data_IF_985353622174
#
_entry.id   IF_985353622174
#
_cell.length_a   1.000
_cell.length_b   1.000
_cell.length_c   1.000
_cell.angle_alpha   90.00
_cell.angle_beta   90.00
_cell.angle_gamma   90.00
#
_symmetry.space_group_name_H-M   'P 1'
#
loop_
_entity.id
_entity.type
_entity.pdbx_description
1 polymer ?
#
# COMPACT_ATOMS: atom_id res chain seq x y z
N UNK A 1 -4.58 17.57 2.48
CA UNK A 1 -4.18 17.45 1.03
C UNK A 1 -3.45 18.93 0.93
N UNK A 2 -2.14 18.98 0.27
CA UNK A 2 -1.27 19.86 0.16
C UNK A 2 -0.88 19.69 -1.57
N UNK A 3 -0.93 20.79 -1.79
CA UNK A 3 -0.68 21.33 -3.76
C UNK A 3 0.20 22.42 -3.68
N UNK A 4 0.85 22.38 -4.57
CA UNK A 4 1.61 23.60 -5.48
C UNK A 4 2.03 23.07 -6.69
N UNK A 5 1.78 24.33 -7.37
CA UNK A 5 2.22 24.37 -8.62
C UNK A 5 3.17 25.86 -9.35
N UNK A 6 3.92 25.60 -10.14
CA UNK A 6 4.43 26.95 -10.68
C UNK A 6 5.16 26.66 -12.09
N UNK A 7 4.64 27.81 -12.64
CA UNK A 7 4.94 28.14 -14.14
C UNK A 7 6.63 28.45 -14.60
N UNK A 8 7.47 28.34 -15.38
CA UNK A 8 8.74 28.94 -15.86
C UNK A 8 8.85 29.01 -16.84
N UNK A 9 8.26 30.13 -17.41
CA UNK A 9 8.75 30.54 -19.14
C UNK A 9 7.46 29.60 -19.87
N UNK A 10 8.11 28.27 -20.66
CA UNK A 10 7.63 27.09 -21.22
C UNK A 10 7.49 25.88 -20.62
N UNK A 11 7.28 26.22 -19.31
CA UNK A 11 7.32 24.80 -18.63
C UNK A 11 6.68 24.83 -17.39
N UNK A 12 6.08 23.82 -16.42
CA UNK A 12 5.19 23.67 -15.43
C UNK A 12 5.88 22.69 -14.55
N UNK A 13 6.24 23.31 -12.89
CA UNK A 13 6.42 22.28 -11.97
C UNK A 13 5.23 21.93 -11.41
N UNK A 14 4.72 20.89 -10.72
CA UNK A 14 3.06 20.62 -9.93
C UNK A 14 4.15 19.61 -8.98
N UNK A 15 3.60 19.97 -7.30
CA UNK A 15 3.47 18.72 -6.42
C UNK A 15 2.61 18.69 -5.76
N UNK A 16 1.95 17.38 -5.46
CA UNK A 16 0.63 17.59 -4.73
C UNK A 16 1.33 16.01 -3.36
N UNK A 17 1.24 16.30 -2.46
CA UNK A 17 0.82 15.67 -1.27
C UNK A 17 -0.25 15.66 -0.74
N UNK A 18 -0.39 13.74 -0.25
CA UNK A 18 -1.74 13.96 0.11
C UNK A 18 -1.12 12.16 1.27
N UNK A 19 -2.30 12.75 2.08
CA UNK A 19 -2.20 11.49 3.34
C UNK A 19 -3.34 11.38 4.01
N UNK A 20 -3.16 10.31 4.17
CA UNK A 20 -4.12 9.83 5.72
C UNK A 20 -3.52 9.25 6.80
N UNK A 21 -4.12 9.93 8.00
CA UNK A 21 -3.34 9.57 9.40
C UNK A 21 -4.15 9.33 9.64
N UNK A 22 -4.24 7.84 10.83
CA UNK A 22 -5.49 6.97 11.36
C UNK A 22 -4.48 6.99 13.39
N UNK A 23 -5.61 6.88 13.93
CA UNK A 23 -5.17 6.19 15.10
C UNK A 23 -6.50 5.46 15.42
N UNK A 24 -6.79 3.99 15.31
CA UNK A 24 -8.11 3.35 15.73
C UNK A 24 -7.47 2.45 16.89
N UNK A 25 -8.43 2.20 17.77
CA UNK A 25 -8.44 1.40 18.81
C UNK A 25 -9.51 0.83 19.67
N UNK A 26 -9.48 -0.56 19.55
CA UNK A 26 -10.67 -0.83 19.95
C UNK A 26 -11.13 -0.96 21.32
N UNK A 27 -12.15 -0.15 22.14
CA UNK A 27 -12.29 -0.10 23.25
C UNK A 27 -13.34 -0.99 24.03
N UNK A 28 -14.29 -1.70 23.16
CA UNK A 28 -15.15 -2.87 23.79
C UNK A 28 -15.63 -3.57 22.52
N UNK A 29 -15.95 -4.99 22.91
CA UNK A 29 -16.57 -5.96 21.62
C UNK A 29 -18.06 -6.17 22.60
N UNK A 30 -18.99 -5.45 21.97
CA UNK A 30 -19.92 -5.98 22.11
C UNK A 30 -21.34 -7.21 21.66
N UNK A 31 -20.68 -8.23 22.35
CA UNK A 31 -20.69 -9.95 21.97
C UNK A 31 -21.92 -10.45 22.81
N UNK A 32 -22.57 -9.55 23.56
CA UNK A 32 -23.32 -9.97 24.83
C UNK A 32 -23.53 -11.52 25.41
N UNK A 33 -23.89 -12.13 25.11
CA UNK A 33 -23.78 -13.80 25.65
C UNK A 33 -22.73 -14.83 24.83
N UNK A 34 -22.51 -14.23 23.29
CA UNK A 34 -21.50 -14.74 22.50
C UNK A 34 -19.93 -15.10 23.02
N UNK A 35 -19.47 -16.02 22.89
CA UNK A 35 -17.95 -15.95 22.92
C UNK A 35 -17.28 -15.03 22.34
N UNK A 36 -16.39 -14.51 22.81
CA UNK A 36 -15.92 -12.82 22.62
C UNK A 36 -14.94 -13.18 20.99
N UNK A 37 -14.41 -15.09 21.41
CA UNK A 37 -13.64 -14.93 20.30
C UNK A 37 -13.97 -15.29 19.38
N UNK A 38 -15.15 -16.19 19.57
CA UNK A 38 -15.81 -16.53 18.17
C UNK A 38 -16.66 -15.54 17.70
N UNK A 39 -17.15 -14.27 17.93
CA UNK A 39 -17.77 -13.10 17.72
C UNK A 39 -16.87 -12.18 17.00
N UNK A 40 -15.89 -11.57 17.49
CA UNK A 40 -14.98 -10.90 17.37
C UNK A 40 -13.45 -10.66 17.69
N UNK A 41 -12.55 -11.98 17.49
CA UNK A 41 -11.61 -12.42 18.04
C UNK A 41 -10.16 -11.54 17.91
N UNK A 42 -9.27 -11.78 18.70
CA UNK A 42 -7.28 -11.39 18.04
C UNK A 42 -7.84 -11.47 16.60
N UNK A 43 -7.53 -12.30 15.72
CA UNK A 43 -7.78 -11.84 14.10
C UNK A 43 -8.75 -10.93 13.39
N UNK A 44 -9.71 -11.15 14.15
CA UNK A 44 -10.35 -9.78 13.83
C UNK A 44 -10.06 -8.22 13.85
N UNK A 45 -10.22 -8.25 15.45
CA UNK A 45 -9.73 -7.23 15.72
C UNK A 45 -8.09 -6.92 15.52
N UNK A 46 -7.32 -7.41 14.62
CA UNK A 46 -6.57 -7.01 14.29
C UNK A 46 -6.33 -6.97 12.48
N UNK A 47 -7.40 -7.70 11.82
CA UNK A 47 -8.03 -7.03 10.90
C UNK A 47 -8.33 -5.74 10.52
N UNK A 48 -9.32 -5.62 11.35
CA UNK A 48 -9.92 -4.16 11.33
C UNK A 48 -8.75 -3.09 12.07
N UNK A 49 -8.25 -2.96 12.92
CA UNK A 49 -7.12 -2.54 12.99
C UNK A 49 -5.75 -2.25 11.78
N UNK A 50 -5.89 -2.88 11.28
CA UNK A 50 -4.61 -3.30 10.26
C UNK A 50 -5.50 -2.13 8.99
N UNK A 51 -6.59 -2.93 8.80
CA UNK A 51 -7.58 -1.74 7.74
C UNK A 51 -7.41 -0.36 7.70
N UNK A 52 -6.75 0.29 8.82
CA UNK A 52 -7.19 1.44 9.20
C UNK A 52 -5.35 1.60 9.28
N UNK A 53 -4.73 1.88 8.60
CA UNK A 53 -3.17 1.86 8.65
C UNK A 53 -2.92 3.16 9.72
N UNK A 54 -2.08 3.43 10.51
CA UNK A 54 -1.75 4.54 10.85
C UNK A 54 -1.24 5.72 9.80
N UNK A 55 -0.60 5.29 9.04
CA UNK A 55 -0.41 6.55 7.99
C UNK A 55 -0.07 6.15 6.40
N UNK A 56 -1.10 6.42 5.29
CA UNK A 56 -0.71 6.32 3.85
C UNK A 56 -0.40 7.73 3.43
N UNK A 57 0.62 8.03 2.78
CA UNK A 57 1.27 9.17 2.52
C UNK A 57 1.72 8.71 0.92
N UNK A 58 1.08 9.88 0.20
CA UNK A 58 1.74 9.88 -1.44
C UNK A 58 2.35 11.18 -2.12
N UNK A 59 3.34 11.71 -2.63
CA UNK A 59 3.94 12.76 -3.04
C UNK A 59 3.57 11.85 -4.77
N UNK A 60 2.94 13.67 -5.06
CA UNK A 60 3.12 12.91 -6.72
C UNK A 60 3.89 14.38 -7.27
N UNK A 61 5.15 14.18 -8.35
CA UNK A 61 5.64 15.61 -8.60
C UNK A 61 5.66 15.19 -10.28
N UNK A 62 5.26 16.10 -10.75
CA UNK A 62 5.29 16.16 -12.41
C UNK A 62 5.70 17.54 -12.95
N UNK A 63 6.40 17.44 -13.98
CA UNK A 63 7.31 18.34 -14.77
C UNK A 63 6.50 18.06 -16.46
N UNK A 64 5.97 19.56 -16.85
CA UNK A 64 5.50 19.56 -18.07
C UNK A 64 6.33 20.68 -18.67
N UNK A 65 6.78 20.30 -20.25
CA UNK A 65 7.30 21.34 -21.35
C UNK A 65 6.30 20.86 -22.49
N UNK A 66 6.40 21.46 -23.16
CA UNK A 66 6.03 21.66 -24.70
C UNK A 66 6.20 20.01 -25.69
N UNK A 67 7.68 19.81 -25.40
CA UNK A 67 7.77 18.08 -25.94
C UNK A 67 7.22 17.12 -24.94
N UNK A 68 7.67 17.25 -23.87
CA UNK A 68 8.09 16.58 -22.55
C UNK A 68 7.58 16.73 -21.50
N UNK A 69 6.89 15.65 -20.87
CA UNK A 69 6.51 15.66 -19.76
C UNK A 69 6.95 14.29 -18.48
N UNK A 70 6.79 14.83 -17.42
CA UNK A 70 7.25 13.44 -16.41
C UNK A 70 6.50 13.26 -15.40
N UNK A 71 6.33 12.55 -14.70
CA UNK A 71 5.74 12.17 -13.06
C UNK A 71 6.19 11.13 -12.76
N UNK A 72 6.62 11.92 -11.68
CA UNK A 72 7.28 10.66 -10.46
C UNK A 72 6.02 10.45 -9.17
N UNK A 73 5.21 9.06 -8.85
CA UNK A 73 4.80 9.15 -7.80
C UNK A 73 5.29 8.08 -6.97
N UNK A 74 5.16 8.35 -5.61
CA UNK A 74 5.80 7.95 -4.41
C UNK A 74 4.30 8.01 -3.16
N UNK A 75 4.49 6.57 -2.92
CA UNK A 75 3.00 5.93 -1.92
C UNK A 75 4.13 5.39 -1.01
N UNK A 76 3.98 6.02 0.16
CA UNK A 76 4.34 5.06 1.82
C UNK A 76 3.07 4.64 1.98
N UNK A 77 3.33 3.79 2.83
CA UNK A 77 2.37 2.60 3.49
C UNK A 77 3.21 3.11 5.19
N UNK A 78 2.37 2.61 6.10
CA UNK A 78 2.83 2.75 7.69
C UNK A 78 2.98 1.12 7.70
N UNK A 79 3.76 0.63 8.80
CA UNK A 79 3.54 -0.37 9.10
C UNK A 79 2.33 -0.88 9.89
N UNK A 80 2.06 -2.30 9.36
CA UNK A 80 0.87 -2.97 10.03
C UNK A 80 1.03 -4.55 10.77
N UNK A 81 0.29 -4.64 11.13
CA UNK A 81 0.26 -6.09 12.07
C UNK A 81 -0.87 -6.54 12.04
N UNK A 82 -1.22 -8.01 11.04
CA UNK A 82 -2.57 -9.20 11.47
C UNK A 82 -1.99 -10.30 11.98
N UNK A 83 -3.34 -10.99 12.11
CA UNK A 83 -2.61 -12.37 12.64
C UNK A 83 -3.22 -13.40 11.75
N UNK A 84 -2.36 -14.09 11.52
CA UNK A 84 -2.39 -15.65 10.42
C UNK A 84 -3.89 -16.77 11.17
N UNK A 85 -3.84 -17.83 10.25
CA UNK A 85 -4.53 -18.63 10.83
C UNK A 85 -3.81 -19.52 12.44
N UNK A 86 -2.59 -19.58 12.40
CA UNK A 86 -2.09 -20.01 13.08
C UNK A 86 -2.86 -19.75 15.00
N UNK A 87 -3.73 -18.42 14.69
CA UNK A 87 -4.67 -18.10 16.23
C UNK A 87 -5.64 -19.39 15.95
N UNK A 88 -5.80 -20.37 15.86
CA UNK A 88 -6.60 -21.36 15.29
C UNK A 88 -6.24 -22.56 15.62
N UNK A 89 -4.49 -22.59 16.11
CA UNK A 89 -4.05 -23.78 16.45
C UNK A 89 -4.41 -24.11 18.31
N UNK A 90 -4.06 -24.69 18.52
CA UNK A 90 -4.49 -25.03 20.27
C UNK A 90 -3.22 -24.01 21.26
N UNK A 91 -3.18 -23.44 21.64
CA UNK A 91 -2.28 -22.83 22.54
C UNK A 91 -1.10 -23.18 23.24
N UNK A 92 -1.99 -24.35 23.77
CA UNK A 92 -0.72 -25.19 24.23
C UNK A 92 0.72 -25.66 23.54
N UNK A 93 0.33 -26.04 21.99
CA UNK A 93 1.67 -26.30 21.75
C UNK A 93 2.43 -25.08 21.32
N UNK A 94 2.25 -23.97 21.98
CA UNK A 94 3.13 -22.85 21.66
C UNK A 94 3.58 -21.88 23.45
N UNK A 95 3.40 -23.10 24.26
CA UNK A 95 3.27 -22.81 25.41
C UNK A 95 2.07 -22.09 26.08
N UNK A 96 1.21 -21.46 25.50
CA UNK A 96 0.14 -20.57 26.09
C UNK A 96 0.02 -19.62 24.61
N UNK A 97 -1.76 -18.69 25.34
CA UNK A 97 -1.92 -17.98 24.00
C UNK A 97 -1.43 -16.48 23.91
N UNK A 98 -0.52 -16.39 24.55
CA UNK A 98 0.21 -14.80 24.47
C UNK A 98 1.60 -15.46 23.56
N UNK A 99 2.31 -16.77 23.45
CA UNK A 99 3.13 -16.94 22.25
C UNK A 99 2.54 -17.66 21.19
N UNK A 100 1.79 -18.00 21.34
CA UNK A 100 0.78 -17.93 19.97
C UNK A 100 0.12 -17.12 19.25
N UNK A 101 -0.22 -16.12 20.02
CA UNK A 101 -0.40 -14.51 19.00
C UNK A 101 0.54 -14.16 18.66
N UNK A 102 1.62 -14.38 19.30
CA UNK A 102 3.18 -13.62 19.04
C UNK A 102 3.39 -14.58 17.37
N UNK A 103 3.51 -15.81 17.66
CA UNK A 103 3.88 -16.49 16.61
C UNK A 103 2.89 -16.74 15.14
N UNK A 104 1.78 -16.22 15.48
CA UNK A 104 0.61 -15.86 14.66
C UNK A 104 0.65 -14.36 13.67
N UNK A 105 1.82 -13.42 14.81
CA UNK A 105 1.86 -11.84 14.26
C UNK A 105 2.46 -11.94 13.13
N UNK A 106 1.78 -11.22 11.61
CA UNK A 106 2.01 -11.25 10.91
C UNK A 106 2.79 -9.84 10.31
N UNK A 107 3.93 -9.24 10.65
CA UNK A 107 4.36 -7.88 10.39
C UNK A 107 4.66 -7.65 8.95
N UNK A 108 4.09 -6.44 8.75
CA UNK A 108 4.55 -5.79 6.86
C UNK A 108 4.96 -4.69 7.81
N UNK A 109 6.34 -4.61 7.42
CA UNK A 109 6.92 -2.90 7.84
C UNK A 109 6.88 -1.92 6.95
N UNK A 110 6.94 -0.65 7.08
CA UNK A 110 6.78 0.51 6.21
C UNK A 110 7.40 0.25 5.04
N UNK A 111 7.03 1.12 3.59
CA UNK A 111 7.04 0.32 2.26
C UNK A 111 6.70 1.51 1.44
N UNK A 112 7.94 1.83 0.03
CA UNK A 112 7.80 2.99 -0.13
C UNK A 112 7.64 2.46 -1.58
N UNK A 113 6.92 2.52 -2.70
CA UNK A 113 6.59 2.80 -3.96
C UNK A 113 7.01 3.62 -4.50
N UNK A 114 7.78 3.22 -5.65
CA UNK A 114 7.86 4.80 -6.86
C UNK A 114 6.98 4.44 -7.89
N UNK A 115 6.19 5.33 -8.93
CA UNK A 115 6.09 5.45 -9.89
C UNK A 115 6.92 5.95 -11.00
N UNK A 116 6.78 5.61 -11.91
CA UNK A 116 7.87 6.93 -12.95
C UNK A 116 6.90 7.05 -14.56
N UNK A 117 6.55 8.03 -15.20
CA UNK A 117 6.20 7.78 -16.13
C UNK A 117 6.87 9.61 -16.98
N UNK A 118 7.22 8.91 -18.32
CA UNK A 118 7.82 10.19 -19.08
C UNK A 118 6.99 9.43 -19.98
N UNK A 119 6.58 11.21 -20.61
CA UNK A 119 5.71 11.35 -22.13
C UNK A 119 6.32 12.54 -22.87
N UNK A 120 6.56 12.13 -24.58
CA UNK A 120 7.46 12.77 -25.53
C UNK A 120 5.80 13.23 -26.44
N UNK A 121 5.61 14.48 -26.95
CA UNK A 121 5.59 14.57 -28.08
C UNK A 121 6.51 14.60 -28.82
N UNK A 122 6.07 13.40 -30.23
CA UNK A 122 6.82 13.10 -31.20
C UNK A 122 6.58 13.76 -32.08
N UNK A 123 4.99 14.54 -32.42
CA UNK A 123 4.63 15.63 -33.30
C UNK A 123 3.48 15.69 -33.03
N UNK A 124 2.73 16.62 -33.56
CA UNK A 124 1.46 17.49 -32.89
C UNK A 124 0.19 16.61 -32.94
N UNK A 125 -0.06 15.07 -33.80
CA UNK A 125 -0.72 14.69 -33.60
C UNK A 125 -0.02 13.37 -32.76
N UNK A 126 1.01 13.18 -32.74
CA UNK A 126 1.52 11.64 -31.68
C UNK A 126 2.35 11.83 -30.90
N UNK A 127 1.30 11.45 -29.18
CA UNK A 127 2.59 11.08 -28.05
C UNK A 127 2.58 9.66 -28.25
N UNK A 128 3.86 9.89 -26.93
CA UNK A 128 4.28 8.46 -26.52
C UNK A 128 4.77 8.53 -25.43
N UNK A 129 4.06 7.49 -23.92
CA UNK A 129 4.51 7.64 -23.14
C UNK A 129 5.19 6.03 -22.55
N UNK A 130 5.99 6.25 -22.08
CA UNK A 130 6.66 4.69 -21.28
C UNK A 130 6.90 5.38 -20.24
N UNK A 131 6.09 4.32 -19.47
CA UNK A 131 6.04 3.98 -17.83
C UNK A 131 6.45 2.73 -16.89
N UNK A 132 6.65 2.74 -15.74
CA UNK A 132 6.58 1.81 -14.44
C UNK A 132 6.09 2.36 -13.49
N UNK A 133 5.08 1.16 -12.95
CA UNK A 133 4.91 0.72 -11.70
C UNK A 133 5.80 0.10 -11.17
N UNK A 134 5.63 0.49 -9.65
CA UNK A 134 6.45 -0.40 -8.70
C UNK A 134 8.35 -0.47 -9.28
N UNK A 135 8.23 0.67 -9.83
CA UNK A 135 9.78 1.32 -10.81
C UNK A 135 10.84 0.06 -9.97
N UNK A 136 11.04 0.00 -8.72
CA UNK A 136 12.16 -0.74 -7.74
C UNK A 136 11.35 -1.77 -7.39
N UNK A 137 10.42 -2.48 -7.91
CA UNK A 137 10.41 -4.18 -7.67
C UNK A 137 9.74 -4.16 -6.28
N UNK A 138 9.34 -3.35 -5.10
CA UNK A 138 9.13 -3.19 -3.39
C UNK A 138 7.96 -4.15 -3.56
N UNK A 139 8.16 -5.19 -2.67
CA UNK A 139 6.55 -6.22 -2.21
C UNK A 139 6.96 -6.28 -0.49
N UNK A 140 5.29 -6.66 -0.34
CA UNK A 140 5.20 -6.40 1.10
C UNK A 140 6.73 -7.12 1.97
N UNK A 141 6.28 -7.45 3.13
CA UNK A 141 7.30 -8.28 4.12
C UNK A 141 6.68 -9.98 3.90
N UNK A 142 7.60 -10.77 3.28
CA UNK A 142 7.04 -11.98 3.34
C UNK A 142 7.02 -12.96 4.43
N UNK A 143 5.70 -13.15 4.75
CA UNK A 143 5.63 -14.11 6.06
C UNK A 143 5.58 -15.79 5.54
N UNK A 144 5.20 -16.28 6.57
CA UNK A 144 4.90 -17.77 6.97
C UNK A 144 4.19 -18.16 5.61
N UNK A 145 3.79 -19.73 5.66
CA UNK A 145 2.60 -20.10 4.84
C UNK A 145 1.23 -20.27 5.45
N UNK A 146 1.01 -19.23 6.73
CA UNK A 146 0.03 -19.57 7.57
C UNK A 146 -1.19 -18.10 7.36
N UNK A 147 -0.90 -17.09 5.99
CA UNK A 147 -1.45 -16.40 5.73
C UNK A 147 -2.97 -16.51 4.70
N UNK A 148 -3.88 -15.47 4.51
CA UNK A 148 -5.17 -15.91 4.58
C UNK A 148 -5.32 -16.69 2.81
N UNK A 149 -3.73 -16.64 2.23
CA UNK A 149 -3.93 -17.06 0.41
C UNK A 149 -3.08 -18.70 0.54
N UNK A 150 -2.13 -18.89 1.86
CA UNK A 150 -1.74 -20.04 2.00
C UNK A 150 -0.48 -19.82 0.96
N UNK A 151 0.02 -18.12 1.05
CA UNK A 151 1.30 -17.60 0.32
C UNK A 151 1.90 -17.35 1.20
N UNK A 152 3.47 -15.78 0.48
CA UNK A 152 3.66 -15.47 1.12
C UNK A 152 3.20 -13.99 1.65
N UNK A 153 2.25 -13.83 1.68
CA UNK A 153 1.77 -12.65 2.47
C UNK A 153 -0.14 -12.34 1.93
N UNK A 154 -0.36 -11.89 3.08
CA UNK A 154 -1.80 -11.86 3.16
C UNK A 154 -2.33 -10.15 2.08
N UNK A 155 -3.55 -9.87 2.06
CA UNK A 155 -4.17 -8.64 1.46
C UNK A 155 -3.94 -7.76 1.74
N UNK A 156 -2.59 -7.46 1.88
CA UNK A 156 -2.67 -6.07 2.77
C UNK A 156 -2.54 -4.77 1.42
N UNK A 157 -2.95 -3.32 2.00
CA UNK A 157 -3.06 -2.05 1.16
C UNK A 157 -2.03 -1.93 0.20
N UNK A 158 -0.85 -2.49 0.12
CA UNK A 158 -0.15 -2.29 -0.42
C UNK A 158 -0.28 -3.04 -1.73
N UNK A 159 -0.66 -4.20 -1.86
CA UNK A 159 -0.86 -4.74 -2.86
C UNK A 159 0.35 -5.64 -3.21
N UNK A 160 0.54 -7.05 -4.00
CA UNK A 160 1.05 -7.56 -4.25
C UNK A 160 1.86 -7.69 -5.68
N UNK A 161 2.14 -6.53 -6.28
CA UNK A 161 2.28 -6.44 -7.81
C UNK A 161 3.67 -6.36 -7.99
N UNK A 162 4.86 -6.63 -8.35
CA UNK A 162 6.09 -6.31 -8.63
C UNK A 162 5.94 -5.06 -9.75
N UNK A 163 7.03 -4.83 -10.49
CA UNK A 163 7.51 -4.06 -11.12
C UNK A 163 6.93 -4.18 -13.00
N UNK A 164 5.83 -3.29 -13.37
CA UNK A 164 5.43 -3.19 -14.58
C UNK A 164 5.40 -2.21 -15.21
N UNK A 165 5.87 -2.32 -16.24
CA UNK A 165 6.52 -1.74 -17.53
C UNK A 165 5.96 -1.61 -18.59
N UNK A 166 5.14 -0.50 -19.08
CA UNK A 166 4.43 -0.38 -19.84
C UNK A 166 4.10 1.19 -21.15
N UNK A 167 3.88 0.70 -22.10
CA UNK A 167 4.26 1.86 -23.17
C UNK A 167 2.52 2.25 -23.80
N UNK A 168 2.45 3.76 -24.01
CA UNK A 168 1.36 4.06 -24.45
C UNK A 168 1.43 5.10 -25.51
N UNK A 169 1.18 4.78 -26.58
CA UNK A 169 0.90 5.35 -27.87
C UNK A 169 -0.50 6.21 -28.21
N UNK A 170 -0.47 7.91 -27.89
CA UNK A 170 -1.85 8.37 -28.24
C UNK A 170 -1.77 9.46 -29.53
N UNK A 171 -2.59 9.26 -29.99
CA UNK A 171 -3.31 9.90 -31.47
C UNK A 171 -4.25 11.09 -31.39
N UNK A 172 -4.06 12.28 -31.64
CA UNK A 172 -4.95 13.26 -32.19
C UNK A 172 -5.17 13.61 -33.59
N UNK A 173 -6.24 14.01 -33.79
CA UNK A 173 -6.54 14.28 -35.22
C UNK A 173 -7.85 14.99 -35.17
#
# INVERSE_FOLDING_TARGET
VLSWRKNFADSRFSATFTGNINNMTITDVKNGNLDEQTFFGERDKAFLLASAPDSKFTLNLNYDKDWFNAGLGFTRFSKIELLDFQTFEDPADYGGFQNQIVAATDTYDPKLVTDLVLGFELCDNLKLNVGANNLFNVYPDQQDDWTEAGGYWDSVQMGFSGTFYYTRLGFNF
#
